data_IF_577344207377
#
_entry.id   IF_577344207377
#
_cell.length_a   1.000
_cell.length_b   1.000
_cell.length_c   1.000
_cell.angle_alpha   90.00
_cell.angle_beta   90.00
_cell.angle_gamma   90.00
#
_symmetry.space_group_name_H-M   'P 1'
#
loop_
_entity.id
_entity.type
_entity.pdbx_description
1 polymer ?
#
# COMPACT_ATOMS: atom_id res chain seq x y z
N UNK A 1 -31.67 -74.89 35.20
CA UNK A 1 -31.08 -75.74 35.95
C UNK A 1 -31.45 -76.94 35.32
N UNK A 2 -30.89 -78.68 35.56
CA UNK A 2 -29.48 -78.70 35.60
C UNK A 2 -28.29 -78.34 34.78
N UNK A 3 -27.33 -79.41 34.57
CA UNK A 3 -26.13 -79.06 35.61
C UNK A 3 -25.06 -79.26 35.02
N UNK A 4 -23.57 -78.60 35.69
CA UNK A 4 -22.36 -78.91 36.20
C UNK A 4 -21.32 -80.32 35.60
N UNK A 5 -20.46 -79.18 35.13
CA UNK A 5 -18.72 -79.63 35.51
C UNK A 5 -18.21 -80.68 34.64
N UNK A 6 -16.40 -80.29 34.07
CA UNK A 6 -15.53 -80.52 34.37
C UNK A 6 -14.27 -79.86 33.88
N UNK A 7 -13.21 -79.38 34.26
CA UNK A 7 -11.73 -79.74 34.37
C UNK A 7 -11.06 -79.51 33.07
N UNK A 8 -10.36 -78.79 32.44
CA UNK A 8 -8.74 -78.86 31.40
C UNK A 8 -7.89 -77.67 31.59
N UNK A 9 -7.16 -77.75 32.06
CA UNK A 9 -5.65 -76.86 32.22
C UNK A 9 -5.00 -77.49 30.27
N UNK A 10 -4.28 -76.69 29.93
CA UNK A 10 -3.31 -76.90 28.80
C UNK A 10 -3.40 -75.38 27.98
N UNK A 11 -2.76 -74.73 27.38
CA UNK A 11 -1.14 -74.45 28.08
C UNK A 11 -0.52 -73.95 26.35
N UNK A 12 -0.12 -72.81 26.71
CA UNK A 12 1.18 -72.31 26.13
C UNK A 12 0.66 -71.90 24.25
N UNK A 13 0.45 -70.39 23.71
CA UNK A 13 1.37 -70.12 22.82
C UNK A 13 1.44 -68.59 22.64
N UNK A 14 2.58 -68.17 22.74
CA UNK A 14 2.78 -66.79 22.58
C UNK A 14 2.06 -65.95 21.04
N UNK A 15 1.92 -64.66 20.91
CA UNK A 15 1.30 -64.21 19.50
C UNK A 15 2.50 -62.91 19.99
N UNK A 16 3.02 -62.18 19.79
CA UNK A 16 4.38 -60.77 19.70
C UNK A 16 3.05 -60.26 19.24
N UNK A 17 3.05 -58.60 19.86
CA UNK A 17 2.25 -57.47 19.12
C UNK A 17 2.98 -56.38 19.87
N UNK A 18 4.41 -55.94 19.59
CA UNK A 18 5.27 -54.92 20.14
C UNK A 18 4.63 -53.93 18.92
N UNK A 19 3.58 -53.16 19.75
CA UNK A 19 3.46 -51.98 19.31
C UNK A 19 4.68 -50.67 18.98
N UNK A 20 5.05 -50.73 18.13
CA UNK A 20 6.07 -50.05 18.06
C UNK A 20 5.41 -47.90 17.48
N UNK A 21 5.11 -47.86 18.87
CA UNK A 21 4.89 -46.32 19.01
C UNK A 21 5.76 -45.31 18.27
N UNK A 22 5.66 -45.20 16.89
CA UNK A 22 6.37 -44.27 16.26
C UNK A 22 6.33 -42.53 17.17
N UNK A 23 7.46 -42.07 17.47
CA UNK A 23 7.44 -40.81 18.03
C UNK A 23 6.34 -39.96 16.77
N UNK A 24 5.54 -39.25 17.66
CA UNK A 24 4.89 -38.23 16.91
C UNK A 24 5.95 -36.97 16.20
N UNK A 25 5.26 -37.02 14.90
CA UNK A 25 6.42 -35.99 14.10
C UNK A 25 6.02 -34.63 14.40
N UNK A 26 6.73 -34.07 15.48
CA UNK A 26 5.86 -32.72 15.91
C UNK A 26 6.25 -31.71 14.48
N UNK A 27 5.85 -31.64 13.88
CA UNK A 27 5.55 -30.62 12.81
C UNK A 27 5.65 -29.29 13.27
N UNK A 28 6.77 -28.95 13.17
CA UNK A 28 7.19 -27.68 13.67
C UNK A 28 6.25 -26.72 12.87
N UNK A 29 5.29 -26.27 14.36
CA UNK A 29 4.20 -25.32 13.75
C UNK A 29 5.07 -24.29 12.80
N UNK A 30 4.21 -23.72 11.42
CA UNK A 30 4.90 -22.84 10.93
C UNK A 30 4.26 -21.48 10.98
N UNK A 31 5.54 -20.81 12.10
CA UNK A 31 5.24 -19.42 12.56
C UNK A 31 5.07 -18.87 11.31
N UNK A 32 3.98 -18.07 10.63
CA UNK A 32 3.35 -17.27 10.01
C UNK A 32 3.87 -15.85 10.08
N UNK A 33 5.06 -15.28 10.46
CA UNK A 33 5.76 -14.19 10.52
C UNK A 33 4.61 -13.45 9.39
N UNK A 34 3.49 -12.55 9.80
CA UNK A 34 2.99 -11.68 8.40
C UNK A 34 3.77 -10.96 8.22
N UNK A 35 4.36 -10.68 7.26
CA UNK A 35 5.24 -9.40 6.84
C UNK A 35 4.59 -8.05 7.00
N UNK A 36 4.94 -7.61 7.55
CA UNK A 36 4.26 -5.94 7.94
C UNK A 36 4.35 -5.34 6.40
N UNK A 37 2.95 -5.25 5.96
CA UNK A 37 2.97 -4.60 5.25
C UNK A 37 2.58 -3.02 5.46
N UNK A 38 4.07 -2.19 4.75
CA UNK A 38 3.77 -1.07 4.71
C UNK A 38 2.36 0.31 4.51
N UNK A 39 2.13 -0.59 3.93
CA UNK A 39 0.05 -0.25 3.96
C UNK A 39 -0.92 -0.72 4.79
N UNK A 40 -1.26 0.28 5.57
CA UNK A 40 -2.42 -0.40 6.57
C UNK A 40 -3.61 0.70 6.42
N UNK A 41 -4.88 0.73 7.05
CA UNK A 41 -5.23 1.53 7.19
C UNK A 41 -6.15 1.16 8.79
N UNK A 42 -7.20 2.34 9.64
CA UNK A 42 -7.75 2.06 10.37
C UNK A 42 -9.11 1.67 10.57
N UNK A 43 -9.75 0.96 10.57
CA UNK A 43 -11.20 0.15 10.61
C UNK A 43 -12.13 1.43 11.81
N UNK A 44 -11.63 1.92 12.51
CA UNK A 44 -12.37 2.62 13.72
C UNK A 44 -12.43 4.03 13.09
N UNK A 45 -11.86 4.76 12.33
CA UNK A 45 -11.91 5.66 10.96
C UNK A 45 -12.74 5.53 10.52
N UNK A 46 -13.11 4.28 10.27
CA UNK A 46 -14.19 4.30 8.55
C UNK A 46 -15.25 5.27 8.83
N UNK A 47 -15.48 6.24 8.41
CA UNK A 47 -16.92 6.51 7.83
C UNK A 47 -17.35 7.35 6.56
N UNK A 48 -18.71 6.65 6.43
CA UNK A 48 -19.63 7.73 5.34
C UNK A 48 -18.95 9.41 5.44
N UNK A 49 -18.74 10.33 4.51
CA UNK A 49 -18.94 10.91 4.36
C UNK A 49 -20.02 11.81 3.34
N UNK A 50 -20.24 13.05 4.12
CA UNK A 50 -21.15 13.78 3.06
C UNK A 50 -20.50 15.20 2.52
N UNK A 51 -20.12 14.42 1.59
CA UNK A 51 -19.46 15.62 0.17
C UNK A 51 -20.85 16.12 -1.15
N UNK A 52 -20.52 17.19 -1.23
CA UNK A 52 -22.28 17.56 -2.49
C UNK A 52 -23.56 16.98 -1.82
N UNK A 53 -23.85 17.17 -0.32
CA UNK A 53 -24.91 17.02 0.31
C UNK A 53 -25.13 15.38 -0.05
N UNK A 54 -24.10 14.29 -0.57
CA UNK A 54 -25.02 12.85 -0.39
C UNK A 54 -23.77 11.94 0.33
N UNK A 55 -25.00 11.44 0.67
CA UNK A 55 -24.42 9.94 1.93
C UNK A 55 -24.00 9.14 1.32
N UNK A 56 -23.44 7.62 1.75
CA UNK A 56 -23.75 6.26 0.91
C UNK A 56 -22.78 6.49 -0.35
N UNK A 57 -21.98 7.65 -0.83
CA UNK A 57 -20.96 7.53 -1.85
C UNK A 57 -19.44 7.87 -1.53
N UNK A 58 -19.29 8.29 -0.55
CA UNK A 58 -18.50 8.92 -0.03
C UNK A 58 -17.72 8.15 1.36
N UNK A 59 -16.54 7.65 1.61
CA UNK A 59 -15.83 6.99 2.34
C UNK A 59 -14.92 8.09 3.36
N UNK A 60 -14.29 8.05 4.09
CA UNK A 60 -13.21 8.71 5.23
C UNK A 60 -12.60 7.88 6.04
N UNK A 61 -11.28 7.80 5.91
CA UNK A 61 -10.85 6.99 7.14
C UNK A 61 -9.28 7.29 6.87
N UNK A 62 -8.24 6.89 8.02
CA UNK A 62 -7.20 7.24 8.05
C UNK A 62 -6.07 5.92 7.89
N UNK A 63 -5.42 6.25 6.43
CA UNK A 63 -4.65 4.89 5.89
C UNK A 63 -2.93 5.71 6.30
N UNK A 64 -2.36 4.49 6.35
CA UNK A 64 -0.92 4.22 6.47
C UNK A 64 -0.26 3.81 5.30
N UNK A 65 0.38 4.86 3.96
CA UNK A 65 0.61 4.27 3.09
C UNK A 65 2.29 5.18 2.57
N UNK A 66 2.77 4.58 1.76
CA UNK A 66 4.11 5.11 0.76
C UNK A 66 4.29 5.45 -0.07
N UNK A 67 4.34 7.07 0.12
CA UNK A 67 4.49 7.49 -1.40
C UNK A 67 6.03 8.04 -1.60
N UNK A 68 6.07 7.29 -2.93
CA UNK A 68 7.43 7.35 -3.40
C UNK A 68 7.63 8.19 -4.80
N UNK A 69 8.57 8.90 -5.16
CA UNK A 69 9.00 9.70 -6.09
C UNK A 69 10.05 9.43 -6.63
N UNK A 70 10.34 9.46 -7.64
CA UNK A 70 11.60 9.36 -8.57
C UNK A 70 12.55 10.58 -8.51
N UNK A 71 14.19 10.24 -8.61
CA UNK A 71 14.30 11.53 -8.92
C UNK A 71 14.31 12.18 -10.33
N UNK A 72 14.27 13.50 -10.17
CA UNK A 72 14.55 14.06 -11.58
C UNK A 72 15.77 14.77 -11.70
N UNK A 73 16.41 14.39 -12.75
CA UNK A 73 18.66 14.72 -13.69
C UNK A 73 18.00 16.02 -13.69
N UNK A 74 19.48 16.66 -12.84
CA UNK A 74 19.45 17.89 -13.58
C UNK A 74 19.80 18.15 -15.02
N UNK A 75 18.93 18.82 -15.48
CA UNK A 75 19.43 19.74 -17.09
C UNK A 75 20.27 20.67 -17.22
N UNK A 76 21.20 20.18 -17.93
CA UNK A 76 22.22 21.39 -18.75
C UNK A 76 21.77 21.70 -19.77
N UNK A 77 21.36 22.80 -20.35
CA UNK A 77 21.23 23.75 -21.02
C UNK A 77 22.59 24.35 -21.19
N UNK A 78 23.54 23.71 -22.46
CA UNK A 78 25.20 24.04 -22.70
C UNK A 78 24.87 25.56 -23.54
N UNK A 79 23.60 26.06 -23.45
CA UNK A 79 23.60 27.58 -24.51
C UNK A 79 24.34 27.87 -25.64
N UNK A 80 24.95 28.97 -26.18
CA UNK A 80 25.26 28.68 -27.20
C UNK A 80 25.66 29.75 -27.32
N UNK A 81 27.88 29.28 -27.56
CA UNK A 81 28.77 30.68 -27.42
C UNK A 81 28.56 31.93 -28.47
N UNK A 82 27.70 31.80 -29.54
CA UNK A 82 27.76 32.83 -30.37
C UNK A 82 28.36 32.93 -31.42
N UNK A 83 28.39 34.03 -32.32
CA UNK A 83 29.66 34.50 -32.61
C UNK A 83 30.14 35.78 -32.85
N UNK A 84 31.27 35.93 -32.31
CA UNK A 84 31.69 37.42 -32.20
C UNK A 84 31.75 38.00 -33.64
N UNK A 85 31.05 39.42 -34.26
CA UNK A 85 31.21 40.03 -34.98
C UNK A 85 31.84 41.61 -34.94
N UNK A 86 32.75 42.41 -35.72
CA UNK A 86 33.34 43.15 -35.49
C UNK A 86 33.09 43.95 -36.57
N UNK A 87 32.66 45.51 -36.45
CA UNK A 87 32.86 46.40 -37.69
C UNK A 87 34.29 47.40 -37.00
N UNK A 88 35.19 48.07 -37.84
CA UNK A 88 35.92 49.03 -36.87
C UNK A 88 36.39 48.38 -35.67
N UNK A 89 36.44 49.33 -34.72
CA UNK A 89 37.22 49.03 -33.76
C UNK A 89 36.05 49.07 -32.45
N UNK A 90 34.57 48.19 -32.93
CA UNK A 90 33.42 47.87 -32.24
C UNK A 90 33.41 46.39 -32.19
N UNK A 91 33.28 45.50 -31.68
CA UNK A 91 33.14 44.23 -31.26
C UNK A 91 31.70 44.13 -30.70
N UNK A 92 30.63 42.73 -31.31
CA UNK A 92 30.20 42.31 -30.23
C UNK A 92 29.78 41.05 -30.55
N UNK A 93 28.88 40.48 -29.41
CA UNK A 93 28.65 38.66 -29.47
C UNK A 93 26.71 38.95 -30.35
N UNK A 94 26.84 38.12 -31.49
CA UNK A 94 25.60 37.68 -31.82
C UNK A 94 25.06 36.37 -31.40
N UNK A 95 23.82 36.11 -31.15
CA UNK A 95 23.57 34.62 -31.19
C UNK A 95 24.03 34.07 -29.80
N UNK A 96 24.80 34.56 -28.65
CA UNK A 96 24.99 34.18 -27.32
C UNK A 96 23.53 34.17 -26.23
N UNK A 97 24.12 32.49 -26.00
CA UNK A 97 22.87 32.18 -25.27
C UNK A 97 23.52 31.61 -23.78
N UNK A 98 23.60 32.26 -22.82
CA UNK A 98 24.19 31.83 -21.69
C UNK A 98 24.03 30.13 -21.10
N UNK A 99 24.59 29.72 -20.94
CA UNK A 99 24.38 28.27 -20.48
C UNK A 99 23.68 28.12 -18.95
N UNK A 100 22.79 27.10 -18.63
CA UNK A 100 21.86 27.38 -17.70
C UNK A 100 21.40 26.28 -17.04
N UNK A 101 22.24 25.92 -15.85
CA UNK A 101 21.41 25.01 -15.09
C UNK A 101 20.34 24.83 -14.53
N UNK A 102 18.92 23.78 -14.55
CA UNK A 102 17.75 23.46 -14.75
C UNK A 102 18.07 22.43 -13.22
N UNK A 103 18.34 23.23 -11.88
CA UNK A 103 18.25 22.02 -10.96
C UNK A 103 17.12 20.89 -10.74
N UNK A 104 17.59 19.42 -10.68
CA UNK A 104 16.51 18.53 -10.00
C UNK A 104 16.43 17.96 -8.91
N UNK A 105 15.63 17.24 -8.86
CA UNK A 105 15.04 16.83 -7.80
C UNK A 105 15.38 15.18 -7.16
N UNK A 106 15.94 15.01 -5.86
CA UNK A 106 16.55 13.81 -5.32
C UNK A 106 14.97 12.92 -5.35
N UNK A 107 15.23 11.96 -5.47
CA UNK A 107 14.05 10.29 -5.02
C UNK A 107 14.16 10.34 -4.02
N UNK A 108 12.36 10.03 -3.62
CA UNK A 108 12.92 10.17 -2.12
C UNK A 108 11.34 9.42 -1.86
N UNK A 109 10.96 9.27 -0.64
CA UNK A 109 9.68 8.06 -0.09
C UNK A 109 9.38 8.95 0.79
N UNK A 110 7.65 9.67 1.14
CA UNK A 110 7.23 9.55 2.70
C UNK A 110 6.15 8.04 2.82
N UNK A 111 6.56 8.26 4.51
CA UNK A 111 5.62 6.98 5.07
C UNK A 111 4.55 7.68 6.29
N UNK A 112 3.92 7.49 5.68
CA UNK A 112 2.88 8.41 7.23
C UNK A 112 1.40 7.91 6.93
N UNK A 113 1.04 8.32 7.93
CA UNK A 113 -0.57 8.34 7.98
C UNK A 113 -1.20 9.70 7.29
N UNK A 114 -2.29 9.46 6.29
CA UNK A 114 -2.87 10.03 5.56
C UNK A 114 -4.36 10.19 5.77
N UNK A 115 -5.63 11.18 5.60
CA UNK A 115 -6.83 11.24 5.54
C UNK A 115 -7.28 10.98 4.64
N UNK A 116 -8.04 10.00 4.25
CA UNK A 116 -8.51 9.74 2.87
C UNK A 116 -9.86 10.45 2.73
N UNK A 117 -10.59 11.03 1.56
CA UNK A 117 -11.28 10.73 1.01
C UNK A 117 -11.57 10.04 -0.38
N UNK A 118 -12.67 9.02 -0.59
CA UNK A 118 -13.18 8.26 -1.43
C UNK A 118 -14.52 8.17 -2.03
N UNK A 119 -14.18 8.31 -3.25
CA UNK A 119 -15.36 8.46 -4.12
C UNK A 119 -16.01 6.75 -4.70
N UNK A 120 -16.83 5.61 -4.05
CA UNK A 120 -17.28 4.67 -4.58
C UNK A 120 -17.57 4.46 -5.37
N UNK A 121 -18.57 5.76 -6.25
CA UNK A 121 -18.78 5.30 -7.59
C UNK A 121 -17.63 5.52 -8.67
N UNK A 122 -17.07 6.32 -8.44
CA UNK A 122 -16.26 6.91 -9.82
C UNK A 122 -14.62 6.70 -9.27
N UNK A 123 -14.79 5.70 -8.27
CA UNK A 123 -13.68 4.79 -7.67
C UNK A 123 -12.09 5.97 -8.10
N UNK A 124 -12.32 6.83 -7.15
CA UNK A 124 -11.17 7.76 -6.35
C UNK A 124 -11.57 7.99 -5.63
N UNK A 125 -9.88 8.53 -5.30
CA UNK A 125 -9.37 9.37 -4.07
C UNK A 125 -8.55 10.37 -3.60
N UNK A 126 -9.13 10.85 -2.62
CA UNK A 126 -7.65 12.35 -2.13
C UNK A 126 -7.42 12.47 -1.11
N UNK A 127 -6.07 12.57 -0.65
CA UNK A 127 -5.70 12.48 0.25
C UNK A 127 -5.07 14.14 1.05
N UNK A 128 -6.05 14.22 1.91
CA UNK A 128 -5.90 15.21 2.93
C UNK A 128 -5.16 15.25 3.79
N UNK A 129 -3.60 16.14 2.95
CA UNK A 129 -2.83 16.40 3.80
C UNK A 129 -1.33 16.33 2.86
N UNK A 130 -1.02 16.15 1.52
CA UNK A 130 -0.43 15.77 0.46
C UNK A 130 0.43 17.11 0.31
N UNK A 131 0.00 18.51 1.16
CA UNK A 131 0.26 19.80 0.93
C UNK A 131 2.03 19.96 0.70
N UNK A 132 2.75 18.71 1.68
CA UNK A 132 4.25 18.74 1.77
C UNK A 132 5.09 18.12 0.56
N UNK A 133 4.71 16.89 -0.09
CA UNK A 133 5.46 16.50 -1.04
C UNK A 133 5.69 17.59 -2.47
N UNK A 134 7.00 17.15 -2.72
CA UNK A 134 7.77 17.62 -3.89
C UNK A 134 7.25 17.73 -5.19
N UNK A 135 7.36 18.43 -5.67
CA UNK A 135 6.42 19.16 -7.38
C UNK A 135 6.84 17.26 -8.22
N UNK A 136 5.49 17.99 -9.00
CA UNK A 136 5.16 16.88 -10.06
C UNK A 136 4.50 15.71 -9.45
N UNK A 137 4.20 15.29 -8.05
CA UNK A 137 3.48 14.79 -7.63
C UNK A 137 1.68 15.40 -7.65
N UNK A 138 0.78 13.98 -8.02
CA UNK A 138 -0.18 14.21 -8.27
C UNK A 138 -1.40 14.62 -7.15
N UNK A 139 -1.87 15.48 -7.45
CA UNK A 139 -2.91 16.36 -6.25
C UNK A 139 -4.14 15.80 -6.24
N UNK A 140 -5.34 16.08 -5.36
CA UNK A 140 -7.00 15.77 -5.68
C UNK A 140 -7.36 14.33 -5.91
N UNK A 141 -8.48 14.16 -6.50
CA UNK A 141 -8.91 12.72 -6.83
C UNK A 141 -8.16 12.25 -7.50
N UNK A 142 -7.73 11.20 -7.64
CA UNK A 142 -6.91 9.97 -7.70
C UNK A 142 -7.64 8.85 -8.37
N UNK A 143 -7.51 8.05 -9.34
CA UNK A 143 -7.76 7.08 -9.33
C UNK A 143 -7.56 5.83 -8.26
N UNK A 144 -8.18 5.10 -7.58
CA UNK A 144 -8.10 4.24 -6.68
C UNK A 144 -6.56 2.97 -6.45
N UNK A 145 -6.39 2.99 -8.13
CA UNK A 145 -5.24 1.77 -8.48
C UNK A 145 -4.15 2.49 -8.00
N UNK A 146 -3.93 4.17 -8.12
CA UNK A 146 -2.52 4.67 -7.52
C UNK A 146 -2.26 4.50 -6.05
N UNK A 147 -3.33 4.22 -5.59
CA UNK A 147 -2.85 3.45 -3.73
C UNK A 147 -3.18 2.31 -3.39
N UNK A 148 -2.59 1.33 -2.73
CA UNK A 148 -3.14 0.37 -2.87
C UNK A 148 -3.73 0.23 -1.32
N UNK A 149 -3.84 0.86 -0.32
CA UNK A 149 -4.95 1.23 0.76
C UNK A 149 -6.05 1.81 0.40
N UNK A 150 -6.42 2.69 -0.78
CA UNK A 150 -7.36 3.18 -1.33
C UNK A 150 -7.83 2.17 -2.24
N UNK A 151 -7.27 1.14 -3.14
CA UNK A 151 -7.92 0.14 -3.59
C UNK A 151 -8.43 -0.76 -2.34
N UNK A 152 -7.74 -1.18 -1.18
CA UNK A 152 -8.06 -2.19 -0.95
C UNK A 152 -9.29 -1.58 -0.02
N UNK A 153 -9.40 -0.76 0.60
CA UNK A 153 -10.99 -0.14 1.22
C UNK A 153 -12.17 0.48 0.23
N UNK A 154 -11.81 0.34 -1.28
CA UNK A 154 -12.73 0.50 -2.29
C UNK A 154 -13.72 -0.76 -2.23
N UNK A 155 -12.49 -1.81 -2.36
CA UNK A 155 -12.77 -3.28 -2.88
C UNK A 155 -13.84 -4.22 -1.70
N UNK A 156 -13.00 -3.45 -0.21
CA UNK A 156 -14.16 -4.47 0.86
C UNK A 156 -15.00 -2.95 1.12
N UNK A 157 -15.28 -2.19 1.24
CA UNK A 157 -15.71 -1.09 1.73
C UNK A 157 -17.27 -0.47 1.29
N UNK A 158 -16.66 -0.25 -0.76
CA UNK A 158 -17.59 0.17 -1.61
C UNK A 158 -19.03 -0.60 -1.64
N UNK A 159 -19.32 -2.04 -1.40
CA UNK A 159 -20.10 -2.64 -1.82
C UNK A 159 -21.19 -2.58 -0.50
N UNK A 160 -20.38 -2.25 0.43
CA UNK A 160 -21.14 -2.04 2.29
C UNK A 160 -21.23 -0.85 2.80
N UNK A 161 -20.93 0.36 1.94
CA UNK A 161 -20.89 2.07 2.37
C UNK A 161 -22.26 1.97 3.46
N UNK A 162 -23.27 1.34 3.35
CA UNK A 162 -24.41 1.58 4.54
C UNK A 162 -24.32 1.34 5.41
N UNK A 163 -23.30 0.07 5.80
CA UNK A 163 -23.04 -0.42 6.69
C UNK A 163 -22.08 0.48 7.56
N UNK A 164 -21.37 1.16 7.50
CA UNK A 164 -20.86 2.31 7.77
C UNK A 164 -21.38 3.20 8.69
N UNK A 165 -20.77 3.89 9.78
CA UNK A 165 -21.20 5.61 10.41
C UNK A 165 -21.14 6.38 9.79
N UNK A 166 -22.54 7.17 10.14
CA UNK A 166 -22.05 8.21 9.02
C UNK A 166 -20.81 9.50 10.03
N UNK A 167 -20.00 10.07 9.29
CA UNK A 167 -19.34 10.93 9.91
C UNK A 167 -19.89 12.42 10.34
N UNK A 168 -18.88 13.13 10.66
CA UNK A 168 -19.33 14.85 10.96
C UNK A 168 -19.87 15.55 9.40
N UNK A 169 -20.94 15.97 9.50
CA UNK A 169 -21.20 16.50 8.39
C UNK A 169 -19.78 17.98 8.22
N UNK A 170 -19.42 18.10 6.98
CA UNK A 170 -18.89 19.21 7.16
C UNK A 170 -19.07 20.66 6.99
#
# INVERSE_FOLDING_TARGET
MPCSNKRGLIGAALLVSATASWPALIKAAEVIVPVPSPYSYDNATLRQLNLRGSWGRYIGFTGHSVIEWPAVPAQLNAGNPGTIRCNGDRCWREGYIAPTLRGGTPAGSLRHFFNYQLDCRDQTFDRIGDVRLPGHYQRGWQPVLNDPVALAVAREWCPRISELPQGAKP
#
